data_IF_485426197653
#
_entry.id   IF_485426197653
#
_cell.length_a   1.000
_cell.length_b   1.000
_cell.length_c   1.000
_cell.angle_alpha   90.00
_cell.angle_beta   90.00
_cell.angle_gamma   90.00
#
_symmetry.space_group_name_H-M   'P 1'
#
loop_
_entity.id
_entity.type
_entity.pdbx_description
1 polymer ?
#
# COMPACT_ATOMS: atom_id res chain seq x y z
N UNK A 1 43.21 -39.98 3.38
CA UNK A 1 42.97 -38.60 3.21
C UNK A 1 41.09 -38.68 3.75
N UNK A 2 40.58 -38.69 4.70
CA UNK A 2 39.20 -38.28 5.24
C UNK A 2 39.11 -38.09 6.35
N UNK A 3 40.00 -37.08 7.15
CA UNK A 3 39.55 -36.42 8.20
C UNK A 3 39.36 -34.82 7.68
N UNK A 4 39.86 -34.51 6.66
CA UNK A 4 39.82 -32.78 6.37
C UNK A 4 37.99 -32.12 6.13
N UNK A 5 37.10 -33.17 5.84
CA UNK A 5 35.88 -32.72 5.40
C UNK A 5 34.96 -32.25 6.50
N UNK A 6 35.23 -33.34 7.65
CA UNK A 6 34.51 -33.36 8.83
C UNK A 6 34.95 -31.92 9.98
N UNK A 7 36.16 -31.94 9.50
CA UNK A 7 36.72 -30.36 10.57
C UNK A 7 36.09 -29.08 9.76
N UNK A 8 35.84 -29.47 8.58
CA UNK A 8 35.65 -27.67 7.74
C UNK A 8 34.17 -27.61 7.94
N UNK A 9 32.96 -28.90 8.36
CA UNK A 9 31.85 -29.02 8.33
C UNK A 9 31.45 -28.83 10.04
N UNK A 10 32.31 -29.30 11.28
CA UNK A 10 32.10 -28.43 12.03
C UNK A 10 32.73 -27.46 12.61
N UNK A 11 33.40 -26.94 11.43
CA UNK A 11 33.76 -25.26 11.70
C UNK A 11 32.81 -24.35 11.09
N UNK A 12 31.99 -24.51 10.05
CA UNK A 12 30.73 -23.73 9.47
C UNK A 12 29.66 -23.75 10.35
N UNK A 13 29.45 -24.69 11.25
CA UNK A 13 28.68 -24.52 12.42
C UNK A 13 28.50 -23.85 13.89
N UNK A 14 30.36 -23.77 14.08
CA UNK A 14 30.63 -22.61 14.74
C UNK A 14 30.98 -21.05 14.79
N UNK A 15 30.71 -21.25 13.60
CA UNK A 15 31.29 -19.52 12.84
C UNK A 15 30.46 -18.26 12.56
N UNK A 16 29.15 -18.45 13.15
CA UNK A 16 28.22 -17.47 13.40
C UNK A 16 26.84 -17.68 14.64
N UNK A 17 27.57 -17.78 15.63
CA UNK A 17 26.97 -17.88 16.39
C UNK A 17 26.47 -16.14 16.60
N UNK A 18 25.68 -15.65 15.84
CA UNK A 18 25.01 -14.54 16.04
C UNK A 18 23.68 -15.33 17.23
N UNK A 19 23.29 -14.81 17.78
CA UNK A 19 22.43 -15.45 18.81
C UNK A 19 21.09 -14.25 18.31
N UNK A 20 20.46 -14.50 18.04
CA UNK A 20 19.04 -13.62 17.51
C UNK A 20 18.74 -12.91 18.56
N UNK A 21 19.43 -11.65 18.35
CA UNK A 21 18.89 -10.22 18.75
C UNK A 21 17.30 -10.24 18.14
N UNK A 22 16.85 -10.99 19.14
CA UNK A 22 15.17 -10.67 18.51
C UNK A 22 15.05 -9.29 18.79
N UNK A 23 15.32 -8.33 18.68
CA UNK A 23 14.98 -6.50 18.37
C UNK A 23 13.76 -6.90 17.24
N UNK A 24 12.55 -7.56 17.36
CA UNK A 24 11.35 -7.92 17.18
C UNK A 24 10.61 -6.88 17.43
N UNK A 25 10.73 -5.56 17.47
CA UNK A 25 9.65 -4.35 17.76
C UNK A 25 8.30 -4.51 17.18
N UNK A 26 8.06 -5.15 18.00
CA UNK A 26 6.10 -5.49 17.94
C UNK A 26 5.41 -4.27 17.97
N UNK A 27 5.75 -3.65 16.11
CA UNK A 27 4.78 -2.66 15.48
C UNK A 27 3.33 -2.85 15.94
N UNK A 28 2.92 -3.61 16.59
CA UNK A 28 1.36 -4.14 16.50
C UNK A 28 0.97 -3.98 18.38
N UNK A 29 1.57 -3.07 18.78
CA UNK A 29 1.65 -2.82 20.34
C UNK A 29 1.27 -1.09 20.51
N UNK A 30 1.65 -0.79 19.47
CA UNK A 30 1.54 1.13 19.07
C UNK A 30 0.38 1.23 19.44
N UNK A 31 0.05 2.52 19.65
CA UNK A 31 -1.15 3.38 19.98
C UNK A 31 -1.43 3.97 18.93
N UNK A 32 -3.12 3.85 18.89
CA UNK A 32 -3.74 4.14 17.41
C UNK A 32 -3.36 5.65 17.15
N UNK A 33 -2.71 6.72 18.12
CA UNK A 33 -2.35 8.09 17.62
C UNK A 33 -0.96 8.27 17.19
N UNK A 34 -0.08 7.15 17.72
CA UNK A 34 1.13 6.77 16.74
C UNK A 34 1.00 6.12 15.62
N UNK A 35 0.61 5.03 15.03
CA UNK A 35 0.02 4.90 13.82
C UNK A 35 -0.49 5.78 12.96
N UNK A 36 -1.55 6.72 13.57
CA UNK A 36 -2.08 7.76 12.48
C UNK A 36 -1.20 8.39 12.07
N UNK A 37 -0.38 9.14 13.20
CA UNK A 37 0.75 9.50 13.09
C UNK A 37 1.53 9.64 12.11
N UNK A 38 2.26 8.43 12.28
CA UNK A 38 3.09 7.46 11.11
C UNK A 38 2.30 7.32 9.66
N UNK A 39 1.07 7.41 9.73
CA UNK A 39 0.09 7.61 7.96
C UNK A 39 0.26 8.79 7.76
N UNK A 40 0.00 9.49 8.90
CA UNK A 40 0.10 10.92 8.17
C UNK A 40 1.26 11.42 7.29
N UNK A 41 2.85 10.96 8.13
CA UNK A 41 3.72 11.16 7.74
C UNK A 41 3.94 10.19 6.11
N UNK A 42 3.69 9.01 6.37
CA UNK A 42 3.64 8.26 5.41
C UNK A 42 2.82 9.04 3.77
N UNK A 43 1.60 9.26 4.27
CA UNK A 43 0.85 9.88 3.25
C UNK A 43 -0.07 8.66 2.27
N UNK A 44 -1.22 9.05 1.63
CA UNK A 44 -1.44 7.75 1.49
C UNK A 44 -1.62 6.84 0.19
N UNK A 45 -0.28 7.53 -0.77
CA UNK A 45 0.60 6.74 -1.79
C UNK A 45 1.19 5.56 -1.16
N UNK A 46 1.79 5.77 0.08
CA UNK A 46 2.62 4.87 1.01
C UNK A 46 2.01 3.82 1.73
N UNK A 47 0.63 4.43 2.07
CA UNK A 47 -0.26 3.73 2.66
C UNK A 47 -0.45 2.30 1.32
N UNK A 48 -1.14 2.62 0.31
CA UNK A 48 -1.53 1.68 -0.19
C UNK A 48 -0.82 1.05 -1.10
N UNK A 49 0.32 1.69 -1.13
CA UNK A 49 1.65 0.31 -1.80
C UNK A 49 2.17 -0.64 -0.43
N UNK A 50 0.90 -0.26 1.02
CA UNK A 50 1.28 -2.04 1.61
C UNK A 50 1.51 -1.08 2.77
N UNK A 51 1.30 0.21 3.33
CA UNK A 51 1.90 0.18 4.71
C UNK A 51 1.27 -0.35 5.67
N UNK A 52 -0.56 -0.41 5.60
CA UNK A 52 -1.21 -0.66 5.70
C UNK A 52 -1.19 -2.53 5.90
N UNK A 53 -0.79 -3.20 5.39
CA UNK A 53 -0.45 -4.69 5.56
C UNK A 53 0.50 -5.16 6.39
N UNK A 54 0.92 -4.18 7.24
CA UNK A 54 1.94 -5.04 8.30
C UNK A 54 1.33 -6.00 8.93
N UNK A 55 0.00 -5.42 10.14
CA UNK A 55 -0.53 -6.25 11.05
C UNK A 55 -1.42 -5.43 11.20
N UNK A 56 -2.69 -6.12 12.18
CA UNK A 56 -3.87 -5.81 11.97
C UNK A 56 -3.86 -4.06 13.05
N UNK A 57 -3.53 -3.79 13.68
CA UNK A 57 -3.85 -2.53 14.26
C UNK A 57 -3.26 -1.50 12.89
N UNK A 58 -2.07 -1.76 12.10
CA UNK A 58 -1.71 -0.83 11.12
C UNK A 58 -2.69 -1.02 9.91
N UNK A 59 -3.39 -2.03 9.95
CA UNK A 59 -4.79 -2.22 8.70
C UNK A 59 -5.95 -1.23 9.14
N UNK A 60 -6.33 -1.20 10.62
CA UNK A 60 -7.14 -0.61 10.97
C UNK A 60 -6.84 1.37 10.70
N UNK A 61 -5.91 1.18 11.34
CA UNK A 61 -5.36 2.94 11.35
C UNK A 61 -5.29 3.13 9.42
N UNK A 62 -4.85 2.00 8.56
CA UNK A 62 -5.10 2.63 7.26
C UNK A 62 -6.48 2.84 6.81
N UNK A 63 -7.36 2.48 7.03
CA UNK A 63 -8.67 2.70 7.33
C UNK A 63 -9.37 3.80 7.83
N UNK A 64 -9.22 4.60 8.25
CA UNK A 64 -9.55 5.74 9.04
C UNK A 64 -9.35 6.94 7.89
N UNK A 65 -10.97 7.22 7.44
CA UNK A 65 -11.22 7.99 6.37
C UNK A 65 -10.70 9.90 6.48
N UNK A 66 -10.87 10.08 7.77
CA UNK A 66 -10.68 11.78 8.33
C UNK A 66 -9.64 12.23 8.64
N UNK A 67 -8.29 11.47 8.58
CA UNK A 67 -7.01 12.53 7.68
C UNK A 67 -6.02 11.71 7.44
N UNK A 68 -6.42 10.79 6.96
CA UNK A 68 -5.49 9.92 5.76
C UNK A 68 -5.79 10.55 3.57
N UNK A 69 -7.23 10.58 4.03
CA UNK A 69 -7.52 10.23 2.60
C UNK A 69 -8.42 11.61 1.85
N UNK A 70 -8.48 12.60 3.05
CA UNK A 70 -8.60 13.87 2.49
C UNK A 70 -7.72 14.64 1.05
N UNK A 71 -6.35 13.99 0.83
CA UNK A 71 -6.16 14.56 -0.31
C UNK A 71 -5.03 13.72 -0.95
N UNK A 72 -5.40 13.37 -2.18
CA UNK A 72 -4.85 12.34 -2.70
C UNK A 72 -3.81 13.21 -4.18
N UNK A 73 -2.59 12.75 -3.85
CA UNK A 73 -1.78 13.39 -4.85
C UNK A 73 -0.61 12.37 -5.75
N UNK A 74 -1.19 12.13 -7.05
CA UNK A 74 -0.17 11.23 -7.72
C UNK A 74 0.26 11.65 -9.08
N UNK A 75 0.54 12.89 -9.19
CA UNK A 75 1.23 13.65 -10.18
C UNK A 75 2.06 13.23 -10.89
N UNK A 76 3.19 12.78 -9.70
CA UNK A 76 4.85 12.26 -10.42
C UNK A 76 4.99 10.84 -9.84
N UNK A 77 3.88 9.87 -10.05
CA UNK A 77 3.70 8.39 -9.76
C UNK A 77 4.63 7.87 -11.28
N UNK A 78 3.82 8.76 -12.10
CA UNK A 78 4.41 7.94 -13.55
C UNK A 78 5.57 7.86 -13.70
N UNK A 79 6.47 8.91 -13.34
CA UNK A 79 7.82 9.18 -14.01
C UNK A 79 8.75 8.34 -11.85
N UNK A 80 7.98 7.85 -12.03
CA UNK A 80 9.49 6.49 -10.77
C UNK A 80 9.78 6.28 -11.66
N UNK A 81 11.17 5.60 -10.54
CA UNK A 81 11.61 4.52 -11.90
C UNK A 81 11.17 2.63 -11.32
N UNK A 82 9.91 2.86 -10.09
CA UNK A 82 8.75 2.02 -9.83
C UNK A 82 8.41 1.42 -10.83
N UNK A 83 8.75 0.76 -11.69
CA UNK A 83 7.90 -0.76 -12.75
C UNK A 83 6.63 -0.34 -12.71
N UNK A 84 6.13 -1.00 -11.07
CA UNK A 84 4.63 -0.62 -11.14
C UNK A 84 3.75 0.55 -10.89
N UNK A 85 4.57 1.50 -10.15
CA UNK A 85 3.96 2.96 -10.45
C UNK A 85 4.13 3.69 -12.31
N UNK A 86 4.70 2.71 -12.92
CA UNK A 86 4.34 3.20 -14.32
C UNK A 86 3.07 2.26 -14.91
N UNK A 87 2.06 1.46 -13.98
CA UNK A 87 1.59 0.46 -14.77
C UNK A 87 -0.10 1.18 -14.00
N UNK A 88 -0.39 2.22 -15.49
CA UNK A 88 -1.63 2.97 -15.23
C UNK A 88 -2.92 2.13 -14.58
N UNK A 89 -3.25 0.50 -14.82
CA UNK A 89 -3.82 -0.47 -13.86
C UNK A 89 -3.44 -0.21 -12.55
N UNK A 90 -2.34 -0.39 -12.57
CA UNK A 90 -2.24 -0.02 -11.27
C UNK A 90 -2.75 1.46 -10.30
N UNK A 91 -2.16 2.34 -10.78
CA UNK A 91 -2.79 3.57 -10.55
C UNK A 91 -4.13 3.99 -10.49
N UNK A 92 -4.83 3.67 -11.44
CA UNK A 92 -6.43 3.18 -11.65
C UNK A 92 -6.86 2.41 -9.80
N UNK A 93 -6.54 1.28 -9.88
CA UNK A 93 -6.54 0.69 -8.97
C UNK A 93 -6.16 1.40 -7.61
N UNK A 94 -5.35 2.14 -7.14
CA UNK A 94 -4.84 3.01 -6.07
C UNK A 94 -5.91 4.16 -6.28
N UNK A 95 -6.47 5.16 -7.52
CA UNK A 95 -7.44 5.96 -6.87
C UNK A 95 -8.50 5.43 -7.04
N UNK A 96 -9.06 4.09 -7.60
CA UNK A 96 -10.18 3.49 -7.24
C UNK A 96 -10.08 3.30 -5.47
N UNK A 97 -9.49 2.74 -4.70
CA UNK A 97 -9.17 2.15 -3.24
C UNK A 97 -8.99 3.50 -2.26
N UNK A 98 -8.20 4.75 -3.07
CA UNK A 98 -8.42 5.99 -2.09
C UNK A 98 -9.75 6.59 -1.98
N UNK A 99 -10.74 6.82 -3.46
CA UNK A 99 -11.59 7.00 -3.01
C UNK A 99 -12.46 5.98 -2.03
N UNK A 100 -12.87 4.71 -2.07
CA UNK A 100 -13.35 4.00 -1.59
C UNK A 100 -13.17 4.20 -0.07
N UNK A 101 -11.83 4.82 0.24
CA UNK A 101 -11.38 4.51 1.68
C UNK A 101 -11.65 5.83 2.14
N UNK A 102 -11.71 7.37 1.69
CA UNK A 102 -12.12 8.59 1.74
C UNK A 102 -13.75 8.29 2.40
N UNK A 103 -14.58 7.49 2.17
CA UNK A 103 -16.04 7.59 1.99
C UNK A 103 -16.79 9.21 2.20
N UNK A 104 -16.24 9.30 1.06
CA UNK A 104 -17.13 10.82 0.48
C UNK A 104 -16.21 12.26 0.71
N UNK A 105 -15.28 11.80 1.78
CA UNK A 105 -14.78 13.43 2.66
C UNK A 105 -13.06 13.35 1.42
N UNK A 106 -13.03 12.77 0.36
CA UNK A 106 -11.80 13.15 -0.40
C UNK A 106 -12.06 14.67 -0.95
N UNK A 107 -11.18 15.54 -0.82
CA UNK A 107 -11.06 17.30 -0.94
C UNK A 107 -10.15 17.87 -2.15
N UNK A 108 -8.94 17.23 -2.10
CA UNK A 108 -8.00 16.82 -3.55
C UNK A 108 -7.69 16.00 -4.08
N UNK A 109 -7.84 15.85 -5.15
CA UNK A 109 -7.38 14.26 -6.33
C UNK A 109 -6.33 15.19 -6.83
N UNK A 110 -5.15 15.08 -7.49
CA UNK A 110 -4.36 15.22 -8.44
C UNK A 110 -3.74 14.07 -8.62
N UNK A 111 -3.74 14.00 -10.29
CA UNK A 111 -3.06 12.90 -11.41
C UNK A 111 -2.71 13.69 -12.24
N UNK A 112 -0.99 13.32 -12.68
CA UNK A 112 -1.12 13.78 -14.37
C UNK A 112 -1.65 12.28 -15.00
N UNK A 113 -2.74 12.33 -16.27
CA UNK A 113 -2.92 11.57 -17.52
C UNK A 113 -3.25 10.54 -17.33
N UNK A 114 -4.67 10.58 -16.30
CA UNK A 114 -5.49 9.31 -16.48
C UNK A 114 -6.25 9.86 -18.05
N UNK A 115 -5.91 9.46 -19.02
CA UNK A 115 -6.13 9.84 -20.08
C UNK A 115 -7.67 8.76 -20.32
N UNK A 116 -8.42 9.21 -20.49
CA UNK A 116 -10.16 8.74 -20.61
C UNK A 116 -10.54 8.73 -18.99
N UNK A 117 -11.11 9.61 -18.22
CA UNK A 117 -12.08 10.11 -17.95
C UNK A 117 -12.66 11.21 -16.99
N UNK A 118 -13.13 12.69 -17.56
CA UNK A 118 -13.46 13.23 -16.58
C UNK A 118 -13.39 13.59 -14.64
N UNK A 119 -12.56 14.58 -14.62
CA UNK A 119 -12.87 14.31 -13.21
C UNK A 119 -13.81 15.67 -12.75
N UNK A 120 -15.45 14.56 -12.25
CA UNK A 120 -15.83 15.45 -11.32
C UNK A 120 -16.22 14.84 -10.44
N UNK A 121 -15.66 14.60 -9.18
CA UNK A 121 -15.64 14.09 -7.82
C UNK A 121 -17.05 13.58 -7.13
N UNK A 122 -18.23 14.22 -7.68
CA UNK A 122 -19.66 13.39 -7.70
C UNK A 122 -19.76 12.57 -8.07
N UNK A 123 -19.25 12.46 -9.44
CA UNK A 123 -20.01 10.96 -10.18
C UNK A 123 -19.47 9.71 -10.18
N UNK A 124 -18.14 9.84 -9.35
CA UNK A 124 -17.03 8.66 -9.60
C UNK A 124 -17.71 7.80 -8.61
N UNK A 125 -18.04 8.46 -7.98
CA UNK A 125 -18.38 7.27 -6.53
C UNK A 125 -19.97 6.87 -6.82
N UNK A 126 -20.80 7.14 -8.03
CA UNK A 126 -21.74 6.68 -8.35
C UNK A 126 -21.30 5.79 -9.51
N UNK A 127 -21.28 6.32 -10.14
CA UNK A 127 -20.22 5.20 -12.02
C UNK A 127 -19.66 4.02 -11.25
N UNK A 128 -19.06 3.86 -9.97
CA UNK A 128 -18.40 2.83 -9.47
C UNK A 128 -18.80 2.02 -8.67
N UNK A 129 -20.39 2.46 -8.41
CA UNK A 129 -21.45 1.26 -7.58
C UNK A 129 -22.35 0.94 -8.08
N UNK A 130 -21.84 0.65 -9.66
CA UNK A 130 -23.24 0.23 -10.06
C UNK A 130 -22.83 -0.57 -10.56
N UNK A 131 -23.38 -2.09 -10.43
CA UNK A 131 -22.93 -3.55 -10.63
C UNK A 131 -22.99 -3.55 -11.90
N UNK A 132 -21.77 -3.54 -12.62
CA UNK A 132 -21.93 -4.33 -13.96
C UNK A 132 -22.40 -5.41 -14.11
N UNK A 133 -23.79 -5.10 -14.36
CA UNK A 133 -24.27 -6.54 -15.39
C UNK A 133 -23.71 -7.49 -15.74
N UNK A 134 -22.99 -8.48 -15.90
CA UNK A 134 -23.15 -8.79 -17.48
C UNK A 134 -24.08 -9.64 -17.68
N UNK A 135 -23.78 -9.10 -19.29
CA UNK A 135 -24.74 -10.15 -19.91
C UNK A 135 -23.82 -10.06 -21.94
N UNK A 136 -23.58 -11.01 -22.26
CA UNK A 136 -23.06 -10.84 -23.51
C UNK A 136 -23.88 -10.65 -24.58
N UNK A 137 -23.39 -10.20 -25.73
CA UNK A 137 -23.91 -9.73 -26.99
C UNK A 137 -23.99 -11.07 -27.16
N UNK A 138 -25.56 -11.23 -28.12
CA UNK A 138 -25.59 -12.05 -29.44
C UNK A 138 -25.24 -11.52 -30.63
N UNK A 139 -24.79 -11.48 -31.37
CA UNK A 139 -25.13 -11.47 -32.97
C UNK A 139 -23.44 -11.10 -33.40
#
# INVERSE_FOLDING_TARGET
MACGLELLRQRAHQRFSFAPMEMETDWSKLPMDVLTLIFAKLGPIEILMGAGLVCHPWLEAAKLPDLLWRSLDMKHLNSSNNAVLKNEHFLRAMARMAVDRADGRLETFAADNFVDAEPKGRHLSRALSSPTAASPTPY
#
